data_IF_914916167703
#
_entry.id   IF_914916167703
#
_cell.length_a   1.000
_cell.length_b   1.000
_cell.length_c   1.000
_cell.angle_alpha   90.00
_cell.angle_beta   90.00
_cell.angle_gamma   90.00
#
_symmetry.space_group_name_H-M   'P 1'
#
loop_
_entity.id
_entity.type
_entity.pdbx_description
1 polymer ?
#
# COMPACT_ATOMS: atom_id res chain seq x y z
N UNK A 1 21.99 -16.59 29.25
CA UNK A 1 20.69 -18.15 30.37
C UNK A 1 19.92 -18.01 29.69
N UNK A 2 19.04 -18.84 28.61
CA UNK A 2 17.95 -19.26 27.95
C UNK A 2 16.98 -19.43 29.26
N UNK A 3 15.70 -19.05 30.09
CA UNK A 3 14.95 -19.50 30.45
C UNK A 3 13.83 -19.76 29.88
N UNK A 4 12.99 -20.90 29.96
CA UNK A 4 11.95 -21.18 29.88
C UNK A 4 10.50 -20.28 29.87
N UNK A 5 9.85 -19.74 29.86
CA UNK A 5 8.57 -19.03 30.10
C UNK A 5 7.73 -19.56 30.83
N UNK A 6 7.63 -20.47 31.02
CA UNK A 6 6.91 -21.44 32.60
C UNK A 6 8.03 -21.65 33.91
N UNK A 7 9.09 -21.16 33.41
CA UNK A 7 10.22 -21.02 34.48
C UNK A 7 9.94 -19.53 35.34
N UNK A 8 9.37 -18.71 34.73
CA UNK A 8 8.44 -17.17 35.16
C UNK A 8 6.95 -17.38 36.21
N UNK A 9 7.13 -18.35 36.13
CA UNK A 9 5.18 -18.62 36.53
C UNK A 9 4.43 -18.26 37.95
N UNK A 10 5.67 -18.46 38.85
CA UNK A 10 5.04 -18.47 40.15
C UNK A 10 4.18 -17.20 40.64
N UNK A 11 4.34 -16.23 39.90
CA UNK A 11 3.65 -14.69 40.33
C UNK A 11 2.83 -13.83 39.44
N UNK A 12 2.74 -14.60 38.34
CA UNK A 12 1.98 -13.97 37.54
C UNK A 12 1.02 -14.86 36.54
N UNK A 13 0.32 -15.44 36.95
CA UNK A 13 -1.01 -16.69 36.50
C UNK A 13 -1.53 -15.72 35.31
N UNK A 14 -1.88 -14.55 35.70
CA UNK A 14 -3.08 -13.94 34.89
C UNK A 14 -2.01 -13.31 33.59
N UNK A 15 -0.89 -13.05 33.45
CA UNK A 15 -0.18 -12.58 32.41
C UNK A 15 0.10 -13.92 31.64
N UNK A 16 0.46 -15.04 32.12
CA UNK A 16 0.33 -16.94 31.55
C UNK A 16 -0.48 -17.10 30.58
N UNK A 17 -1.65 -16.66 31.05
CA UNK A 17 -3.34 -17.12 30.66
C UNK A 17 -3.31 -16.30 29.54
N UNK A 18 -2.98 -14.97 29.60
CA UNK A 18 -3.07 -13.91 28.92
C UNK A 18 -2.05 -14.58 27.12
N UNK A 19 -0.68 -14.43 27.81
CA UNK A 19 -0.20 -14.57 26.58
C UNK A 19 -0.75 -16.16 26.19
N UNK A 20 -1.45 -17.40 26.58
CA UNK A 20 -1.70 -18.43 26.09
C UNK A 20 -3.04 -17.96 25.04
N UNK A 21 -4.28 -17.17 25.65
CA UNK A 21 -4.83 -16.68 24.52
C UNK A 21 -4.50 -16.09 23.22
N UNK A 22 -3.43 -15.15 23.52
CA UNK A 22 -2.79 -14.18 22.29
C UNK A 22 -2.33 -15.42 21.78
N UNK A 23 -1.23 -16.69 21.65
CA UNK A 23 -0.60 -17.46 21.13
C UNK A 23 -2.10 -18.27 20.31
N UNK A 24 -3.08 -18.75 21.16
CA UNK A 24 -4.11 -19.54 20.28
C UNK A 24 -4.62 -18.88 19.10
N UNK A 25 -5.05 -17.67 19.36
CA UNK A 25 -5.93 -16.55 18.72
C UNK A 25 -4.84 -16.45 17.19
N UNK A 26 -3.48 -16.33 17.41
CA UNK A 26 -3.01 -16.32 16.52
C UNK A 26 -2.78 -17.55 15.65
N UNK A 27 -2.98 -18.59 16.09
CA UNK A 27 -2.15 -20.03 15.53
C UNK A 27 -3.85 -20.12 15.09
N UNK A 28 -4.87 -19.50 15.32
CA UNK A 28 -6.00 -19.21 14.10
C UNK A 28 -5.84 -18.98 13.14
N UNK A 29 -4.90 -18.42 13.02
CA UNK A 29 -4.52 -17.34 11.85
C UNK A 29 -3.69 -18.49 10.35
N UNK A 30 -3.46 -19.66 10.97
CA UNK A 30 -2.08 -20.68 10.10
C UNK A 30 -2.47 -20.39 9.03
N UNK A 31 -4.06 -20.76 8.69
CA UNK A 31 -4.61 -21.36 7.41
C UNK A 31 -4.74 -19.87 6.46
N UNK A 32 -4.59 -19.20 7.15
CA UNK A 32 -5.49 -17.62 6.22
C UNK A 32 -4.13 -16.90 5.70
N UNK A 33 -4.77 -15.90 4.72
CA UNK A 33 -3.28 -15.15 3.74
C UNK A 33 -2.43 -14.63 4.85
N UNK A 34 -2.73 -14.20 5.60
CA UNK A 34 -1.87 -13.49 6.53
C UNK A 34 -0.45 -14.49 7.00
N UNK A 35 -1.08 -15.51 7.12
CA UNK A 35 -0.10 -16.20 7.49
C UNK A 35 1.69 -16.17 6.72
N UNK A 36 1.16 -16.61 5.53
CA UNK A 36 2.27 -16.50 3.91
C UNK A 36 2.62 -15.02 4.18
N UNK A 37 2.56 -14.13 5.10
CA UNK A 37 3.57 -13.05 4.96
C UNK A 37 4.35 -12.98 6.40
N UNK A 38 4.60 -14.14 7.28
CA UNK A 38 5.36 -14.33 8.56
C UNK A 38 4.99 -15.87 8.75
N UNK A 39 5.54 -16.55 7.47
CA UNK A 39 5.66 -18.24 7.49
C UNK A 39 6.45 -19.16 8.17
N UNK A 40 7.72 -18.26 8.55
CA UNK A 40 8.51 -18.39 10.30
C UNK A 40 8.19 -18.31 11.12
N UNK A 41 7.53 -17.35 11.61
CA UNK A 41 7.07 -16.96 13.30
C UNK A 41 5.80 -18.14 12.92
N UNK A 42 4.72 -18.86 11.97
CA UNK A 42 3.72 -19.15 12.32
C UNK A 42 4.79 -20.61 12.38
N UNK A 43 5.44 -21.12 11.86
CA UNK A 43 6.00 -22.58 11.73
C UNK A 43 6.74 -22.35 13.20
N UNK A 44 7.55 -21.67 13.24
CA UNK A 44 7.99 -21.63 14.64
C UNK A 44 6.60 -22.01 16.06
N UNK A 45 5.45 -21.47 16.16
CA UNK A 45 4.49 -21.39 16.89
C UNK A 45 3.81 -22.85 16.80
N UNK A 46 3.74 -23.20 15.94
CA UNK A 46 3.04 -24.75 15.05
C UNK A 46 4.04 -25.80 15.77
N UNK A 47 5.51 -25.39 15.48
CA UNK A 47 5.87 -26.68 16.17
C UNK A 47 5.78 -26.59 17.89
N UNK A 48 6.24 -25.59 17.99
CA UNK A 48 6.35 -25.47 19.81
C UNK A 48 4.60 -25.87 20.26
N UNK A 49 3.46 -25.72 19.57
CA UNK A 49 2.31 -26.19 20.07
C UNK A 49 2.60 -28.04 19.51
N UNK A 50 2.70 -28.40 18.51
CA UNK A 50 3.18 -29.67 18.61
C UNK A 50 4.10 -30.46 19.47
N UNK A 51 4.80 -29.84 20.11
CA UNK A 51 5.75 -30.16 21.26
C UNK A 51 4.78 -30.16 22.00
N UNK A 52 4.22 -29.24 22.86
CA UNK A 52 3.50 -29.59 23.92
C UNK A 52 2.79 -30.46 23.96
N UNK A 53 1.69 -30.19 23.23
CA UNK A 53 0.85 -31.15 22.61
C UNK A 53 1.25 -32.77 22.90
N UNK A 54 2.49 -33.18 22.15
CA UNK A 54 3.89 -34.23 22.68
C UNK A 54 3.50 -34.35 24.04
N UNK A 55 4.54 -33.66 24.88
CA UNK A 55 4.94 -33.44 26.32
C UNK A 55 3.87 -33.52 27.23
N UNK A 56 2.27 -33.17 26.87
CA UNK A 56 1.28 -33.07 28.01
C UNK A 56 0.64 -34.61 28.03
N UNK A 57 1.10 -35.36 26.94
CA UNK A 57 0.66 -36.65 26.78
C UNK A 57 1.44 -37.36 27.75
N UNK A 58 2.57 -37.17 28.40
CA UNK A 58 3.27 -37.82 29.01
C UNK A 58 3.75 -37.09 30.45
N UNK A 59 3.24 -36.50 30.82
CA UNK A 59 2.77 -35.07 32.49
C UNK A 59 1.85 -35.33 32.77
N UNK A 60 2.02 -35.18 34.21
CA UNK A 60 0.90 -35.38 35.10
C UNK A 60 0.47 -33.64 35.30
N UNK A 61 1.78 -32.96 34.79
CA UNK A 61 1.55 -31.62 35.18
C UNK A 61 0.59 -30.29 33.62
N UNK A 62 0.09 -29.58 33.38
CA UNK A 62 -0.24 -28.66 33.42
C UNK A 62 0.40 -28.28 31.79
N UNK A 63 1.00 -28.73 31.25
CA UNK A 63 2.13 -28.80 30.33
C UNK A 63 1.45 -28.19 28.82
N UNK A 64 1.93 -26.89 28.47
CA UNK A 64 1.78 -25.86 27.65
C UNK A 64 2.94 -25.18 26.36
N UNK A 65 2.25 -24.87 25.48
CA UNK A 65 3.41 -23.80 24.32
C UNK A 65 4.52 -23.15 25.25
N UNK A 66 3.95 -22.48 26.66
CA UNK A 66 4.87 -21.94 26.97
C UNK A 66 6.39 -22.46 27.61
N UNK A 67 5.96 -23.90 27.62
CA UNK A 67 7.02 -24.66 28.58
C UNK A 67 8.22 -25.20 27.59
N UNK A 68 8.17 -24.81 26.70
CA UNK A 68 8.60 -24.65 25.44
C UNK A 68 9.03 -23.73 24.87
N UNK A 69 8.55 -22.62 24.59
CA UNK A 69 9.10 -21.36 23.80
C UNK A 69 10.31 -21.30 24.99
N UNK A 70 11.09 -20.32 24.38
CA UNK A 70 11.95 -19.50 25.24
C UNK A 70 11.91 -18.19 25.22
N UNK A 71 12.34 -17.14 26.12
CA UNK A 71 12.12 -16.08 25.73
C UNK A 71 13.16 -15.19 24.77
N UNK A 72 13.46 -15.95 24.01
CA UNK A 72 14.60 -15.56 22.66
C UNK A 72 13.39 -16.07 21.56
N UNK A 73 12.96 -17.14 21.50
CA UNK A 73 12.08 -17.28 20.73
C UNK A 73 10.93 -16.54 20.54
N UNK A 74 9.81 -16.25 21.75
CA UNK A 74 8.97 -15.21 21.97
C UNK A 74 9.59 -13.94 21.64
N UNK A 75 10.48 -13.10 21.60
CA UNK A 75 11.03 -12.05 21.00
C UNK A 75 10.95 -11.96 19.50
N UNK A 76 11.84 -12.99 19.09
CA UNK A 76 11.94 -13.76 17.68
C UNK A 76 10.32 -13.59 17.04
N UNK A 77 10.02 -14.36 17.69
CA UNK A 77 8.44 -14.47 16.79
C UNK A 77 7.74 -13.12 17.16
N UNK A 78 7.50 -12.45 17.86
CA UNK A 78 6.86 -10.74 17.88
C UNK A 78 7.53 -10.05 17.36
N UNK A 79 8.88 -9.90 16.43
CA UNK A 79 9.58 -8.92 15.89
C UNK A 79 9.41 -9.35 14.15
N UNK A 80 9.16 -10.68 14.03
CA UNK A 80 8.83 -11.49 12.64
C UNK A 80 7.56 -10.72 12.65
N UNK A 81 6.26 -11.06 13.67
CA UNK A 81 4.83 -10.57 13.61
C UNK A 81 4.73 -9.05 13.12
N UNK A 82 5.30 -8.68 13.91
CA UNK A 82 5.35 -7.18 13.88
C UNK A 82 5.79 -6.46 12.33
N UNK A 83 7.52 -7.04 12.01
CA UNK A 83 7.49 -7.04 10.45
C UNK A 83 6.59 -7.20 9.28
N UNK A 84 5.76 -8.70 9.71
CA UNK A 84 4.55 -9.02 8.62
C UNK A 84 3.49 -7.39 8.77
N UNK A 85 3.16 -7.55 9.88
CA UNK A 85 2.04 -6.40 9.97
C UNK A 85 2.71 -4.86 9.47
N UNK A 86 3.97 -4.52 9.23
CA UNK A 86 3.64 -3.33 8.40
C UNK A 86 3.64 -3.93 6.67
N UNK A 87 4.20 -5.11 6.83
CA UNK A 87 4.08 -5.20 5.15
C UNK A 87 2.31 -5.66 4.85
N UNK A 88 1.85 -6.04 5.56
CA UNK A 88 0.60 -5.94 5.44
C UNK A 88 -0.20 -4.73 5.27
N UNK A 89 0.25 -3.86 6.16
CA UNK A 89 -0.71 -2.19 6.04
C UNK A 89 -0.32 -2.06 4.51
N UNK A 90 0.66 -1.71 4.35
CA UNK A 90 1.52 -1.61 3.12
C UNK A 90 0.68 -2.33 1.59
N UNK A 91 0.46 -3.19 1.87
CA UNK A 91 -0.33 -3.93 1.14
C UNK A 91 -1.71 -3.20 1.15
N UNK A 92 -2.33 -4.03 2.11
CA UNK A 92 -3.73 -3.39 2.29
C UNK A 92 -4.11 -1.73 1.50
N UNK A 93 -2.56 -0.56 1.85
CA UNK A 93 -3.04 0.92 1.33
C UNK A 93 -2.77 0.56 -0.14
N UNK A 94 -1.83 -0.38 -0.70
CA UNK A 94 -1.69 0.23 -2.32
C UNK A 94 -3.00 -0.82 -2.43
N UNK A 95 -3.68 -1.56 -2.37
CA UNK A 95 -5.01 -2.07 -3.12
C UNK A 95 -6.09 -0.95 -2.92
N UNK A 96 -6.07 -0.37 -1.65
CA UNK A 96 -7.04 0.62 -1.52
C UNK A 96 -6.99 2.33 -2.16
N UNK A 97 -5.45 2.35 -2.86
CA UNK A 97 -4.59 3.36 -3.54
C UNK A 97 -5.31 2.70 -5.13
N UNK A 98 -5.20 1.34 -5.60
CA UNK A 98 -5.64 1.25 -6.96
C UNK A 98 -6.99 0.99 -6.94
N UNK A 99 -8.07 0.72 -5.96
CA UNK A 99 -9.21 0.91 -5.80
C UNK A 99 -9.69 1.90 -6.09
N UNK A 100 -9.04 2.94 -5.94
CA UNK A 100 -9.35 4.83 -5.78
C UNK A 100 -9.07 5.04 -7.24
N UNK A 101 -7.80 5.02 -7.92
CA UNK A 101 -7.74 5.16 -8.83
C UNK A 101 -8.41 4.13 -9.92
N UNK A 102 -9.07 3.03 -10.29
CA UNK A 102 -10.03 2.70 -10.85
C UNK A 102 -11.47 3.56 -10.68
N UNK A 103 -11.47 3.85 -9.76
CA UNK A 103 -13.23 4.33 -9.63
C UNK A 103 -12.71 5.50 -10.64
N UNK A 104 -11.54 6.38 -10.14
CA UNK A 104 -11.37 8.24 -10.60
C UNK A 104 -11.49 7.68 -12.36
N UNK A 105 -10.28 6.57 -12.95
CA UNK A 105 -10.71 5.74 -14.33
C UNK A 105 -11.65 6.04 -14.86
N UNK A 106 -13.03 4.90 -14.19
CA UNK A 106 -14.56 4.76 -14.40
C UNK A 106 -15.22 6.39 -14.22
N UNK A 107 -14.67 6.61 -13.66
CA UNK A 107 -15.32 8.17 -13.95
C UNK A 107 -14.96 9.04 -15.13
N UNK A 108 -13.78 8.47 -15.18
CA UNK A 108 -13.42 10.05 -16.99
C UNK A 108 -13.55 8.89 -17.62
N UNK A 109 -13.59 7.96 -17.89
CA UNK A 109 -14.39 7.22 -19.11
C UNK A 109 -16.19 7.80 -19.70
N UNK A 110 -16.95 7.72 -17.57
CA UNK A 110 -18.05 8.00 -18.07
C UNK A 110 -18.24 9.60 -18.75
N UNK A 111 -17.21 10.58 -18.20
CA UNK A 111 -17.33 12.00 -18.24
C UNK A 111 -17.11 11.94 -20.02
N UNK A 112 -15.81 10.78 -20.38
CA UNK A 112 -16.16 11.49 -21.83
C UNK A 112 -16.91 10.49 -22.56
N UNK A 113 -17.64 9.76 -21.91
CA UNK A 113 -18.35 8.81 -22.91
C UNK A 113 -19.68 9.89 -23.06
N UNK A 114 -19.93 10.72 -22.19
CA UNK A 114 -20.97 12.02 -22.45
C UNK A 114 -20.40 12.92 -23.23
N UNK A 115 -19.62 13.62 -23.38
CA UNK A 115 -18.83 14.28 -24.09
C UNK A 115 -18.73 13.75 -25.57
N UNK A 116 -18.41 12.62 -26.16
CA UNK A 116 -18.49 11.55 -27.09
C UNK A 116 -20.26 12.13 -27.24
N UNK A 117 -20.92 11.44 -26.96
CA UNK A 117 -22.40 11.45 -26.96
C UNK A 117 -23.03 12.68 -27.36
N UNK A 118 -22.77 14.35 -26.33
CA UNK A 118 -23.04 15.12 -26.67
C UNK A 118 -22.34 16.03 -27.95
N UNK A 119 -21.14 16.12 -28.51
CA UNK A 119 -20.96 16.38 -29.55
C UNK A 119 -21.14 15.01 -30.86
N UNK A 120 -21.34 14.23 -30.61
CA UNK A 120 -21.90 13.32 -31.28
C UNK A 120 -23.68 13.64 -31.77
N UNK A 121 -24.59 14.28 -30.90
CA UNK A 121 -25.81 14.65 -31.10
C UNK A 121 -25.64 16.40 -31.74
N UNK A 122 -24.59 17.04 -31.10
CA UNK A 122 -24.65 18.15 -32.12
C UNK A 122 -24.38 18.20 -33.81
N UNK A 123 -23.55 16.99 -34.02
CA UNK A 123 -23.05 16.55 -35.29
C UNK A 123 -24.27 16.02 -35.62
N UNK A 124 -24.97 15.06 -35.35
CA UNK A 124 -26.40 14.70 -35.51
C UNK A 124 -27.60 15.90 -35.88
N UNK A 125 -27.46 17.09 -35.39
CA UNK A 125 -28.17 18.22 -35.64
C UNK A 125 -27.76 18.44 -37.22
N UNK A 126 -25.97 18.82 -37.10
CA UNK A 126 -25.71 19.42 -37.68
C UNK A 126 -25.97 18.90 -39.60
N UNK A 127 -26.15 17.37 -39.62
CA UNK A 127 -26.52 16.16 -40.49
C UNK A 127 -27.91 16.76 -40.91
N UNK A 128 -28.84 16.99 -39.80
CA UNK A 128 -30.31 17.22 -40.65
C UNK A 128 -30.39 17.81 -41.72
N UNK A 129 -29.49 18.86 -41.89
CA UNK A 129 -29.95 20.09 -43.26
C UNK A 129 -29.59 19.66 -44.54
N UNK A 130 -30.18 19.88 -45.81
CA UNK A 130 -30.00 19.25 -46.89
C UNK A 130 -28.44 19.06 -47.32
N UNK A 131 -27.62 20.14 -47.03
CA UNK A 131 -26.75 20.56 -47.92
C UNK A 131 -25.52 19.76 -47.25
N UNK A 132 -25.40 18.60 -47.11
CA UNK A 132 -24.71 17.44 -47.10
C UNK A 132 -22.97 17.34 -47.52
N UNK A 133 -22.91 17.72 -48.81
CA UNK A 133 -22.12 17.99 -50.00
C UNK A 133 -20.72 18.69 -49.16
N UNK A 134 -19.89 18.34 -49.47
CA UNK A 134 -18.14 19.13 -49.00
C UNK A 134 -18.34 20.39 -50.32
N UNK A 135 -18.35 21.52 -49.63
CA UNK A 135 -18.48 22.31 -50.78
C UNK A 135 -17.66 22.96 -51.89
N UNK A 136 -18.18 22.54 -52.98
CA UNK A 136 -17.19 22.53 -54.49
C UNK A 136 -16.64 23.55 -54.65
N UNK A 137 -15.19 23.79 -55.62
CA UNK A 137 -14.24 24.73 -55.71
C UNK A 137 -15.18 26.34 -55.64
N UNK A 138 -16.39 26.05 -56.55
CA UNK A 138 -17.16 27.61 -56.29
C UNK A 138 -17.51 28.02 -55.37
N UNK A 139 -18.24 27.06 -54.76
CA UNK A 139 -18.56 27.50 -52.73
C UNK A 139 -17.15 28.25 -52.21
N UNK A 140 -16.26 27.72 -52.35
CA UNK A 140 -15.14 27.97 -51.63
C UNK A 140 -14.46 29.34 -52.32
N UNK A 141 -14.52 29.73 -53.61
CA UNK A 141 -14.20 31.02 -54.12
C UNK A 141 -14.89 31.53 -53.67
N UNK A 142 -16.24 31.84 -53.52
CA UNK A 142 -17.00 32.88 -53.79
C UNK A 142 -17.16 33.12 -52.28
N UNK A 143 -16.79 31.76 -51.26
CA UNK A 143 -16.92 32.15 -49.77
C UNK A 143 -15.53 32.97 -49.52
N UNK A 144 -14.82 33.51 -49.81
CA UNK A 144 -13.28 34.15 -49.44
C UNK A 144 -13.75 35.69 -48.95
N UNK A 145 -13.54 36.02 -47.34
CA UNK A 145 -13.87 36.59 -46.50
C UNK A 145 -13.01 37.77 -46.82
N UNK A 146 -11.42 37.59 -47.77
CA UNK A 146 -10.60 38.52 -48.39
C UNK A 146 -9.83 38.16 -49.87
N UNK A 147 -11.04 38.52 -50.56
CA UNK A 147 -10.86 38.13 -51.72
C UNK A 147 -9.45 39.19 -52.41
N UNK A 148 -8.42 39.18 -53.05
CA UNK A 148 -7.39 39.89 -53.78
C UNK A 148 -8.32 40.56 -55.08
N UNK A 149 -7.60 41.78 -54.96
CA UNK A 149 -8.40 42.49 -56.24
C UNK A 149 -8.87 41.68 -57.88
N UNK A 150 -8.07 41.08 -58.07
CA UNK A 150 -8.28 40.21 -59.64
C UNK A 150 -9.76 39.40 -58.80
N UNK A 151 -10.00 38.75 -57.43
CA UNK A 151 -10.92 37.70 -57.11
C UNK A 151 -12.17 38.68 -57.07
N UNK A 152 -12.06 39.81 -56.39
CA UNK A 152 -13.19 40.70 -55.96
C UNK A 152 -13.65 40.58 -57.47
N UNK A 153 -12.76 41.28 -58.44
CA UNK A 153 -13.40 41.68 -59.90
C UNK A 153 -14.42 40.70 -59.92
N UNK A 154 -13.80 39.42 -60.07
CA UNK A 154 -15.00 37.77 -60.57
C UNK A 154 -16.19 37.69 -59.60
N UNK A 155 -15.59 38.00 -58.47
CA UNK A 155 -16.92 37.79 -57.30
C UNK A 155 -17.77 38.66 -57.86
N UNK A 156 -17.78 39.94 -58.00
CA UNK A 156 -18.08 41.17 -58.00
C UNK A 156 -19.42 41.17 -59.63
N UNK A 157 -18.82 40.67 -60.38
CA UNK A 157 -19.39 40.35 -61.98
C UNK A 157 -20.45 38.99 -61.79
N UNK A 158 -19.97 38.02 -60.83
CA UNK A 158 -20.51 36.15 -61.05
C UNK A 158 -21.61 36.26 -59.94
N UNK A 159 -21.55 36.87 -58.65
CA UNK A 159 -21.92 36.52 -57.70
C UNK A 159 -22.51 37.42 -56.72
N UNK A 160 -23.78 37.24 -56.25
CA UNK A 160 -24.75 38.38 -55.01
C UNK A 160 -24.23 38.25 -53.98
N UNK A 161 -24.51 39.45 -53.16
CA UNK A 161 -24.03 39.49 -51.45
C UNK A 161 -24.69 38.08 -51.38
N UNK A 162 -25.77 37.84 -51.65
CA UNK A 162 -26.54 36.94 -51.18
C UNK A 162 -25.99 35.67 -51.00
N UNK A 163 -25.27 35.38 -52.39
CA UNK A 163 -24.79 33.67 -52.63
C UNK A 163 -23.42 34.16 -51.94
N UNK A 164 -22.84 34.85 -52.07
CA UNK A 164 -21.41 35.33 -51.26
C UNK A 164 -22.07 34.73 -49.40
N UNK A 165 -22.91 35.39 -48.99
CA UNK A 165 -23.10 35.11 -47.41
C UNK A 165 -23.52 33.52 -47.31
N UNK A 166 -24.27 33.14 -48.22
CA UNK A 166 -24.89 31.64 -47.93
C UNK A 166 -23.52 30.68 -48.61
N UNK A 167 -22.70 31.25 -49.41
CA UNK A 167 -21.23 29.94 -49.55
C UNK A 167 -20.49 30.36 -48.40
N UNK A 168 -20.50 31.50 -47.37
CA UNK A 168 -19.44 31.29 -46.54
C UNK A 168 -20.37 30.58 -44.97
N UNK A 169 -21.98 30.67 -44.78
CA UNK A 169 -22.45 29.71 -44.25
C UNK A 169 -22.16 28.45 -44.73
N UNK A 170 -22.16 27.76 -45.72
CA UNK A 170 -21.97 26.33 -46.07
C UNK A 170 -20.25 25.99 -46.21
N UNK A 171 -19.35 27.07 -46.28
CA UNK A 171 -17.98 27.06 -45.49
C UNK A 171 -17.81 26.82 -44.27
N UNK A 172 -18.64 27.36 -43.61
CA UNK A 172 -18.10 27.52 -42.08
C UNK A 172 -19.00 26.21 -41.61
N UNK A 173 -19.95 25.89 -41.72
CA UNK A 173 -20.96 24.77 -41.06
C UNK A 173 -20.07 23.58 -41.51
N UNK A 174 -19.26 23.45 -42.95
CA UNK A 174 -18.30 22.25 -43.30
C UNK A 174 -17.26 22.32 -42.58
N UNK A 175 -16.46 23.65 -42.39
CA UNK A 175 -15.63 23.73 -41.58
C UNK A 175 -16.15 22.75 -39.91
N UNK A 176 -17.02 23.35 -39.28
CA UNK A 176 -17.70 23.18 -37.69
C UNK A 176 -17.39 21.64 -37.96
N UNK A 177 -18.15 21.16 -38.69
CA UNK A 177 -18.28 19.75 -39.21
C UNK A 177 -17.14 18.94 -38.81
N UNK A 178 -16.18 19.19 -39.33
CA UNK A 178 -15.05 18.40 -39.72
C UNK A 178 -14.10 18.78 -38.63
N UNK A 179 -14.39 20.13 -38.16
CA UNK A 179 -13.43 20.31 -36.66
C UNK A 179 -14.21 19.46 -35.47
N UNK A 180 -15.64 19.01 -35.41
CA UNK A 180 -16.39 18.55 -34.90
C UNK A 180 -15.99 16.71 -35.00
N UNK A 181 -16.04 16.08 -36.03
CA UNK A 181 -15.61 14.71 -36.40
C UNK A 181 -14.43 14.01 -35.76
N UNK A 182 -13.63 15.25 -36.02
CA UNK A 182 -11.97 15.28 -35.43
C UNK A 182 -12.01 15.30 -33.92
N UNK A 183 -12.62 15.77 -33.33
CA UNK A 183 -12.84 16.10 -31.90
C UNK A 183 -13.41 14.22 -31.42
N UNK A 184 -14.40 13.80 -32.02
CA UNK A 184 -15.41 13.38 -31.61
C UNK A 184 -14.04 11.86 -32.00
N UNK A 185 -13.88 12.12 -32.70
CA UNK A 185 -12.30 10.57 -33.33
C UNK A 185 -11.32 10.85 -32.21
N UNK A 186 -11.04 11.81 -31.76
CA UNK A 186 -9.88 11.73 -30.51
C UNK A 186 -10.45 11.53 -29.06
N UNK A 187 -11.52 12.07 -29.27
CA UNK A 187 -12.31 11.49 -27.67
C UNK A 187 -12.44 10.52 -27.79
N UNK A 188 -12.54 9.36 -28.64
CA UNK A 188 -13.07 7.96 -28.89
C UNK A 188 -11.90 6.85 -28.69
N UNK A 189 -10.92 7.47 -29.05
CA UNK A 189 -9.41 7.47 -29.10
C UNK A 189 -8.73 7.08 -26.99
N UNK A 190 -9.04 8.30 -26.71
CA UNK A 190 -8.78 8.82 -25.48
C UNK A 190 -9.65 8.12 -24.52
N UNK A 191 -10.56 7.74 -24.65
CA UNK A 191 -11.84 6.81 -24.11
C UNK A 191 -11.42 5.48 -24.15
N UNK A 192 -11.26 4.84 -25.49
CA UNK A 192 -10.71 3.62 -25.56
C UNK A 192 -9.31 3.30 -24.66
N UNK A 193 -8.16 4.21 -24.64
CA UNK A 193 -6.76 4.03 -24.34
C UNK A 193 -7.44 4.31 -22.65
N UNK A 194 -8.33 4.85 -22.19
CA UNK A 194 -8.59 4.67 -20.77
C UNK A 194 -9.49 3.62 -20.31
N UNK A 195 -10.19 2.99 -21.45
CA UNK A 195 -10.76 1.43 -20.93
C UNK A 195 -9.88 0.56 -20.87
N UNK A 196 -9.16 0.29 -21.73
CA UNK A 196 -7.66 -0.20 -21.25
C UNK A 196 -7.51 -0.06 -20.42
N UNK A 197 -6.83 1.07 -19.97
CA UNK A 197 -5.89 1.04 -18.84
C UNK A 197 -6.85 0.98 -17.82
N UNK A 198 -8.37 0.67 -17.68
CA UNK A 198 -8.93 0.30 -16.35
C UNK A 198 -8.84 -1.35 -16.59
N UNK A 199 -9.05 -1.85 -17.97
CA UNK A 199 -9.03 -3.25 -17.87
C UNK A 199 -7.61 -4.00 -17.09
N UNK A 200 -6.54 -3.41 -17.74
CA UNK A 200 -5.76 -3.48 -16.91
C UNK A 200 -5.50 -3.24 -15.55
N UNK A 201 -5.63 -2.39 -15.06
CA UNK A 201 -6.19 -2.40 -13.33
C UNK A 201 -6.47 -3.06 -13.12
N UNK A 202 -7.91 -3.23 -13.42
CA UNK A 202 -8.60 -4.49 -12.93
C UNK A 202 -8.02 -5.50 -13.21
N UNK A 203 -7.31 -6.39 -14.05
CA UNK A 203 -5.90 -7.50 -14.25
C UNK A 203 -5.54 -7.51 -12.87
N UNK A 204 -4.48 -6.53 -12.91
CA UNK A 204 -3.79 -6.19 -11.85
C UNK A 204 -3.98 -6.51 -10.44
N UNK A 205 -5.56 -6.00 -10.62
CA UNK A 205 -6.17 -5.82 -8.82
C UNK A 205 -6.54 -7.26 -8.55
N UNK A 206 -7.20 -8.06 -9.76
CA UNK A 206 -7.59 -9.36 -9.32
C UNK A 206 -6.09 -10.76 -9.53
N UNK A 207 -4.85 -10.37 -9.89
CA UNK A 207 -4.16 -10.97 -9.49
C UNK A 207 -3.12 -10.79 -8.13
N UNK A 208 -3.64 -9.53 -7.87
CA UNK A 208 -2.92 -9.55 -6.09
C UNK A 208 -4.13 -9.93 -5.34
N UNK A 209 -5.35 -9.90 -5.31
CA UNK A 209 -5.97 -10.38 -4.60
C UNK A 209 -6.22 -12.04 -4.56
N UNK A 210 -5.61 -12.62 -5.62
CA UNK A 210 -5.55 -14.08 -6.16
C UNK A 210 -4.21 -14.25 -5.30
N UNK A 211 -3.15 -13.32 -5.04
CA UNK A 211 -1.49 -13.65 -4.53
C UNK A 211 -2.02 -13.90 -2.91
N UNK A 212 -2.73 -12.30 -2.44
CA UNK A 212 -2.81 -11.98 -0.97
C UNK A 212 -3.91 -12.14 -0.16
N UNK A 213 -4.60 -12.70 -1.16
CA UNK A 213 -6.28 -12.56 -0.48
C UNK A 213 -7.49 -11.62 -0.53
N UNK A 214 -8.58 -11.93 -0.26
CA UNK A 214 -9.32 -10.74 -0.47
C UNK A 214 -8.97 -9.35 0.74
N UNK A 215 -8.84 -8.28 0.51
CA UNK A 215 -8.42 -7.01 1.41
C UNK A 215 -8.98 -6.91 2.60
N UNK A 216 -10.33 -7.16 3.01
CA UNK A 216 -11.09 -6.63 3.40
C UNK A 216 -10.98 -8.01 4.71
N UNK A 217 -10.77 -9.28 4.33
CA UNK A 217 -10.15 -10.41 5.05
C UNK A 217 -9.10 -10.39 5.76
N UNK A 218 -8.08 -10.07 4.65
CA UNK A 218 -6.64 -9.50 4.90
C UNK A 218 -6.78 -8.28 6.08
N UNK A 219 -7.57 -7.18 6.36
CA UNK A 219 -7.87 -6.39 7.23
C UNK A 219 -7.93 -7.05 8.62
N UNK A 220 -9.25 -7.80 8.77
CA UNK A 220 -9.81 -8.47 9.77
C UNK A 220 -9.02 -8.96 10.63
N UNK A 221 -7.87 -9.90 9.53
CA UNK A 221 -6.70 -10.82 10.29
C UNK A 221 -5.61 -9.89 10.81
N UNK A 222 -5.35 -8.69 10.21
CA UNK A 222 -4.20 -8.13 10.56
C UNK A 222 -4.91 -7.58 11.62
N UNK A 223 -5.82 -6.95 12.22
CA UNK A 223 -6.39 -6.68 13.63
C UNK A 223 -6.37 -7.46 14.31
N UNK A 224 -6.47 -8.51 13.97
CA UNK A 224 -6.31 -9.82 15.23
C UNK A 224 -5.01 -10.09 15.70
N UNK A 225 -4.07 -10.11 14.53
CA UNK A 225 -3.05 -9.96 14.82
C UNK A 225 -2.29 -9.32 15.37
N UNK A 226 -2.12 -8.14 15.02
CA UNK A 226 -2.05 -6.69 16.21
C UNK A 226 -2.22 -6.48 17.81
N UNK A 227 -3.63 -7.15 17.63
CA UNK A 227 -4.16 -7.00 19.07
C UNK A 227 -3.22 -8.12 20.01
N UNK A 228 -3.47 -9.52 19.43
CA UNK A 228 -2.48 -10.47 20.20
C UNK A 228 -0.97 -10.19 20.00
N UNK A 229 -0.05 -9.30 19.08
CA UNK A 229 0.94 -9.43 19.06
C UNK A 229 1.14 -8.31 20.26
N UNK A 230 0.58 -7.00 20.59
CA UNK A 230 0.70 -6.53 21.41
C UNK A 230 0.36 -7.02 22.58
N UNK A 231 -0.23 -7.86 22.55
CA UNK A 231 -0.62 -8.18 24.47
C UNK A 231 0.57 -8.95 24.51
N UNK A 232 1.10 -9.77 23.81
CA UNK A 232 2.09 -10.79 23.93
C UNK A 232 3.47 -9.91 24.26
N UNK A 233 4.03 -8.94 23.49
CA UNK A 233 4.76 -8.01 23.48
C UNK A 233 4.60 -7.01 25.35
N UNK A 234 3.39 -7.06 25.22
CA UNK A 234 3.01 -6.16 27.16
C UNK A 234 3.50 -7.15 27.86
N UNK A 235 3.36 -8.62 27.89
CA UNK A 235 3.40 -9.61 28.62
C UNK A 235 4.29 -10.40 29.03
N UNK A 236 5.40 -10.23 27.71
CA UNK A 236 6.74 -10.82 27.56
C UNK A 236 7.98 -9.52 28.38
N UNK A 237 7.45 -8.24 27.88
CA UNK A 237 8.31 -7.18 28.69
C UNK A 237 7.77 -7.51 30.57
N UNK A 238 6.49 -7.20 30.83
CA UNK A 238 6.20 -7.36 32.26
C UNK A 238 7.11 -8.83 32.48
N UNK A 239 6.60 -10.07 32.20
CA UNK A 239 7.76 -11.22 32.94
C UNK A 239 9.30 -11.14 32.95
N UNK A 240 9.73 -10.08 32.08
CA UNK A 240 10.81 -9.60 31.84
C UNK A 240 11.81 -8.92 32.89
N UNK A 241 10.56 -7.31 33.54
CA UNK A 241 11.04 -6.84 34.17
C UNK A 241 10.35 -7.57 35.65
N UNK A 242 9.46 -8.50 35.86
CA UNK A 242 9.61 -9.02 37.04
C UNK A 242 11.03 -9.57 37.56
N UNK A 243 11.58 -10.22 36.63
CA UNK A 243 13.00 -10.66 37.00
C UNK A 243 14.07 -10.01 36.62
N UNK A 244 14.02 -8.73 36.60
CA UNK A 244 15.16 -7.61 36.72
C UNK A 244 14.58 -7.10 38.07
N UNK A 245 13.58 -7.63 38.85
CA UNK A 245 13.39 -7.12 40.29
C UNK A 245 13.75 -8.31 41.49
N UNK A 246 14.24 -9.19 40.64
CA UNK A 246 14.24 -10.90 41.58
C UNK A 246 15.26 -11.81 41.69
N UNK A 247 16.82 -10.70 41.46
CA UNK A 247 17.58 -11.30 41.76
C UNK A 247 18.69 -10.21 42.69
N UNK A 248 19.29 -10.43 43.92
CA UNK A 248 19.71 -9.51 44.93
C UNK A 248 21.22 -9.51 44.35
N UNK A 249 21.41 -8.48 43.10
CA UNK A 249 22.77 -8.43 42.29
C UNK A 249 22.73 -7.43 41.96
N UNK A 250 21.94 -6.45 42.64
CA UNK A 250 22.04 -4.89 42.21
C UNK A 250 22.73 -4.63 43.09
N UNK A 251 23.97 -4.40 43.75
CA UNK A 251 24.44 -3.78 44.95
C UNK A 251 26.09 -4.59 45.06
N UNK A 252 26.42 -5.27 44.43
CA UNK A 252 27.81 -5.54 44.38
C UNK A 252 29.13 -5.81 43.10
N UNK A 253 28.69 -4.96 42.27
CA UNK A 253 29.54 -4.62 41.17
C UNK A 253 30.04 -3.38 41.21
N UNK A 254 28.96 -2.29 42.02
CA UNK A 254 30.13 -1.06 42.50
C UNK A 254 31.28 -1.25 44.02
N UNK A 255 31.19 -2.02 44.71
CA UNK A 255 32.16 -2.35 45.93
C UNK A 255 33.20 -2.81 45.62
N UNK A 256 33.76 -3.74 44.67
CA UNK A 256 34.97 -4.44 43.91
C UNK A 256 35.74 -3.64 43.56
N UNK A 257 35.71 -2.80 42.71
CA UNK A 257 36.77 -1.57 42.41
C UNK A 257 37.69 -0.60 43.25
N UNK A 258 37.26 -1.13 44.74
CA UNK A 258 38.02 -0.33 45.69
C UNK A 258 39.08 -0.76 46.31
N UNK A 259 38.94 -2.07 46.36
CA UNK A 259 39.74 -2.67 47.41
C UNK A 259 40.97 -4.01 46.75
N UNK A 260 41.72 -3.32 45.92
CA UNK A 260 42.47 -3.89 45.36
C UNK A 260 43.36 -2.83 44.17
N UNK A 261 44.02 -2.18 45.18
CA UNK A 261 45.39 -1.84 44.77
C UNK A 261 46.03 -1.00 46.10
N UNK A 262 47.34 -1.19 46.09
CA UNK A 262 48.24 -0.47 47.13
C UNK A 262 47.98 -0.50 48.59
N UNK A 263 48.40 -1.80 49.34
CA UNK A 263 49.05 -2.04 50.44
C UNK A 263 50.23 -2.55 50.32
N UNK A 264 51.65 -2.16 49.61
CA UNK A 264 52.54 -2.74 49.83
C UNK A 264 54.01 -1.77 49.80
N UNK A 265 54.42 -0.74 50.46
CA UNK A 265 55.76 -0.06 50.58
C UNK A 265 56.64 -1.37 50.62
N UNK A 266 58.09 -1.17 50.36
CA UNK A 266 58.93 -0.95 50.98
C UNK A 266 60.17 -0.08 50.21
N UNK A 267 60.01 1.07 50.24
CA UNK A 267 61.75 1.43 50.62
C UNK A 267 62.72 1.99 49.12
N UNK A 268 63.01 3.49 49.98
CA UNK A 268 64.14 3.42 49.62
C UNK A 268 64.75 4.33 48.10
N UNK A 269 65.05 5.35 48.40
CA UNK A 269 65.72 6.93 48.15
C UNK A 269 66.18 7.04 46.34
N UNK A 270 66.22 8.04 46.27
CA UNK A 270 67.05 8.79 44.91
C UNK A 270 66.46 10.17 44.54
N UNK A 271 67.70 11.17 45.10
CA UNK A 271 67.51 12.13 44.27
C UNK A 271 66.92 12.50 42.37
N UNK A 272 66.73 13.23 42.17
CA UNK A 272 66.99 14.55 41.62
C UNK A 272 66.64 14.92 40.35
N UNK A 273 66.11 16.02 40.25
CA UNK A 273 66.01 17.60 39.22
C UNK A 273 65.41 16.89 37.34
N UNK A 274 64.47 18.04 37.49
CA UNK A 274 64.58 18.83 36.03
C UNK A 274 64.15 17.35 34.58
N UNK A 275 63.75 18.60 33.66
CA UNK A 275 62.97 19.80 33.27
C UNK A 275 62.75 19.31 31.53
N UNK A 276 61.56 20.26 31.02
CA UNK A 276 61.49 20.66 30.05
C UNK A 276 62.14 19.77 29.11
N UNK A 277 61.12 18.79 27.73
CA UNK A 277 61.58 19.47 26.57
C UNK A 277 59.97 19.72 26.08
#
# INVERSE_FOLDING_TARGET
MSHTISILHNDNQKTHASMLEAISNILRLEEEAIASQCKDAFARLSKAEKQAQHGAKYSDEDYCILDVLTDEDLIAIIYEFKKALLNVSETIDAMARAKREMVTLAGKITAKAQEILDKQDKLNELNKNPRRSEPGFWITFIADANPGFVKSLIIHFLSDLTEIRTAQTICARHAERNQLMSAVAALEAENKTLKDDLSLAKTNMQQREDEVGNPEKLKAHKNILEANVATLERDAKSLMATFGQQGPVAQAVVAQKQDNDEGLNPGTRGFSTNALI
#
